data_IF_429633695426
#
_entry.id   IF_429633695426
#
_cell.length_a   1.000
_cell.length_b   1.000
_cell.length_c   1.000
_cell.angle_alpha   90.00
_cell.angle_beta   90.00
_cell.angle_gamma   90.00
#
_symmetry.space_group_name_H-M   'P 1'
#
loop_
_entity.id
_entity.type
_entity.pdbx_description
1 polymer ?
#
# COMPACT_ATOMS: atom_id res chain seq x y z
N UNK A 1 1.01 -23.03 -47.54
CA UNK A 1 0.54 -22.79 -46.47
C UNK A 1 1.56 -22.25 -45.65
N UNK A 2 1.39 -20.95 -45.23
CA UNK A 2 2.95 -20.04 -44.95
C UNK A 2 2.22 -20.19 -43.66
N UNK A 3 3.29 -20.92 -42.76
CA UNK A 3 3.50 -21.01 -41.50
C UNK A 3 3.92 -19.89 -40.21
N UNK A 4 2.99 -18.85 -39.95
CA UNK A 4 2.72 -17.97 -39.60
C UNK A 4 2.74 -17.99 -38.29
N UNK A 5 4.44 -18.69 -37.43
CA UNK A 5 5.47 -18.50 -36.62
C UNK A 5 5.22 -17.41 -35.85
N UNK A 6 4.58 -16.59 -34.71
CA UNK A 6 4.90 -15.17 -34.22
C UNK A 6 6.45 -15.61 -33.97
N UNK A 7 6.83 -13.83 -34.67
CA UNK A 7 8.02 -14.01 -34.51
C UNK A 7 8.36 -13.44 -32.87
N UNK A 8 7.39 -13.57 -32.02
CA UNK A 8 7.58 -13.22 -30.32
C UNK A 8 6.24 -14.32 -29.89
N UNK A 9 6.65 -15.40 -29.29
CA UNK A 9 5.70 -15.92 -28.50
C UNK A 9 5.45 -15.48 -27.53
N UNK A 10 4.09 -15.11 -27.01
CA UNK A 10 3.81 -14.63 -25.40
C UNK A 10 3.99 -15.66 -24.43
N UNK A 11 4.87 -15.09 -23.44
CA UNK A 11 5.04 -15.77 -21.82
C UNK A 11 3.97 -17.27 -21.53
N UNK A 12 2.70 -16.47 -21.78
CA UNK A 12 1.52 -17.49 -21.22
C UNK A 12 0.64 -18.02 -22.29
N UNK A 13 0.52 -19.13 -22.82
CA UNK A 13 -0.83 -19.22 -23.98
C UNK A 13 -1.87 -20.30 -23.87
N UNK A 14 -2.81 -19.71 -24.05
CA UNK A 14 -4.22 -20.20 -23.69
C UNK A 14 -4.53 -21.56 -24.34
N UNK A 15 -5.12 -22.76 -24.07
CA UNK A 15 -5.99 -23.46 -25.15
C UNK A 15 -7.18 -22.64 -25.56
N UNK A 16 -7.31 -23.22 -27.27
CA UNK A 16 -8.53 -22.15 -27.50
C UNK A 16 -9.51 -23.69 -27.88
N UNK A 17 -10.64 -22.91 -28.04
CA UNK A 17 -11.56 -24.12 -29.05
C UNK A 17 -11.74 -23.99 -30.18
N UNK A 18 -11.00 -22.46 -30.68
CA UNK A 18 -10.82 -22.55 -31.98
C UNK A 18 -10.30 -23.33 -32.79
N UNK A 19 -10.63 -24.52 -33.69
CA UNK A 19 -9.98 -25.17 -34.52
C UNK A 19 -8.15 -25.51 -34.97
N UNK A 20 -8.81 -24.00 -35.50
CA UNK A 20 -6.97 -23.07 -36.17
C UNK A 20 -5.60 -23.50 -35.21
N UNK A 21 -6.35 -22.05 -33.85
CA UNK A 21 -5.68 -21.98 -32.97
C UNK A 21 -5.19 -23.41 -32.15
N UNK A 22 -6.24 -24.04 -31.90
CA UNK A 22 -5.94 -25.35 -31.18
C UNK A 22 -4.42 -26.40 -31.95
N UNK A 23 -4.88 -26.57 -33.59
CA UNK A 23 -3.83 -27.26 -34.01
C UNK A 23 -2.38 -26.43 -33.89
N UNK A 24 -2.34 -25.22 -34.19
CA UNK A 24 -1.16 -24.27 -33.81
C UNK A 24 -0.53 -24.19 -32.89
N UNK A 25 -1.41 -24.20 -31.24
CA UNK A 25 -0.24 -24.77 -30.08
C UNK A 25 0.05 -26.31 -29.99
N UNK A 26 -1.04 -27.64 -30.61
CA UNK A 26 -0.11 -28.53 -30.71
C UNK A 26 0.78 -28.69 -31.59
N UNK A 27 1.08 -28.05 -32.41
CA UNK A 27 2.53 -27.81 -33.34
C UNK A 27 3.41 -27.00 -32.53
N UNK A 28 3.36 -26.10 -32.16
CA UNK A 28 4.19 -25.65 -31.22
C UNK A 28 4.62 -25.92 -30.19
N UNK A 29 3.84 -26.94 -29.23
CA UNK A 29 4.03 -28.28 -27.96
C UNK A 29 5.00 -29.16 -28.58
N UNK A 30 4.21 -29.72 -29.50
CA UNK A 30 4.97 -31.09 -30.22
C UNK A 30 6.77 -30.70 -30.87
N UNK A 31 6.52 -29.90 -31.14
CA UNK A 31 7.92 -28.79 -31.43
C UNK A 31 8.77 -28.57 -30.33
N UNK A 32 8.57 -28.27 -29.16
CA UNK A 32 9.45 -27.97 -28.30
C UNK A 32 9.34 -26.61 -28.42
N UNK A 33 8.90 -25.79 -29.02
CA UNK A 33 8.52 -24.26 -28.31
C UNK A 33 7.67 -23.72 -27.42
N UNK A 34 7.03 -24.63 -26.78
CA UNK A 34 6.38 -24.24 -25.82
C UNK A 34 5.69 -25.91 -25.06
N UNK A 35 5.92 -25.48 -23.59
CA UNK A 35 5.38 -26.43 -22.56
C UNK A 35 4.20 -26.24 -21.70
N UNK A 36 3.59 -26.99 -21.59
CA UNK A 36 2.37 -27.39 -20.82
C UNK A 36 2.64 -27.19 -19.35
N UNK A 37 2.12 -26.50 -18.59
CA UNK A 37 2.62 -26.01 -17.08
C UNK A 37 1.44 -25.85 -15.90
N UNK A 38 0.11 -26.06 -16.97
CA UNK A 38 -1.19 -26.79 -16.18
C UNK A 38 -2.13 -26.74 -16.67
N UNK A 39 -3.24 -27.23 -16.24
CA UNK A 39 -4.98 -27.45 -17.64
C UNK A 39 -5.04 -26.29 -18.15
N UNK A 40 -4.69 -26.17 -19.65
CA UNK A 40 -5.32 -25.09 -20.28
C UNK A 40 -4.24 -23.78 -20.61
N UNK A 41 -3.15 -23.93 -20.21
CA UNK A 41 -1.97 -23.02 -19.47
C UNK A 41 -0.95 -24.08 -20.38
N UNK A 42 0.02 -23.26 -21.28
CA UNK A 42 0.93 -23.34 -21.87
C UNK A 42 2.02 -22.06 -21.91
N UNK A 43 3.48 -22.41 -21.29
CA UNK A 43 4.03 -21.31 -21.82
C UNK A 43 5.50 -21.60 -23.03
N UNK A 44 6.09 -20.42 -23.50
CA UNK A 44 7.44 -20.50 -24.22
C UNK A 44 8.41 -20.04 -23.30
N UNK A 45 8.32 -19.93 -22.04
CA UNK A 45 9.28 -19.67 -21.06
C UNK A 45 10.09 -21.19 -19.94
N UNK A 46 11.34 -21.45 -21.00
CA UNK A 46 11.67 -22.36 -20.19
C UNK A 46 12.76 -22.47 -19.20
N UNK A 47 13.32 -21.05 -18.78
CA UNK A 47 14.21 -20.70 -18.10
C UNK A 47 13.62 -20.83 -16.31
N UNK A 48 12.31 -20.64 -16.18
CA UNK A 48 11.69 -20.27 -14.85
C UNK A 48 11.06 -21.21 -14.75
N UNK A 49 10.32 -21.14 -12.97
CA UNK A 49 10.29 -21.94 -12.45
C UNK A 49 8.88 -22.17 -13.29
N UNK A 50 7.25 -23.00 -12.95
CA UNK A 50 6.16 -23.25 -13.78
C UNK A 50 5.61 -22.14 -12.35
N UNK A 51 6.10 -22.23 -11.33
CA UNK A 51 5.14 -21.59 -9.98
C UNK A 51 5.60 -19.85 -10.59
N UNK A 52 6.61 -19.68 -10.44
CA UNK A 52 7.03 -18.34 -10.86
C UNK A 52 6.16 -17.86 -11.81
N UNK A 53 6.24 -18.48 -13.23
CA UNK A 53 5.58 -18.39 -14.15
C UNK A 53 4.11 -17.79 -13.96
N UNK A 54 3.19 -18.76 -12.92
CA UNK A 54 1.70 -18.88 -13.00
C UNK A 54 1.36 -17.28 -12.06
N UNK A 55 2.33 -17.00 -10.83
CA UNK A 55 1.97 -16.53 -10.07
C UNK A 55 2.48 -15.02 -10.40
N UNK A 56 3.64 -14.63 -11.44
CA UNK A 56 3.26 -13.44 -11.93
C UNK A 56 2.52 -12.99 -13.27
N UNK A 57 1.69 -14.21 -13.88
CA UNK A 57 0.59 -13.83 -14.94
C UNK A 57 -0.94 -14.05 -14.21
N UNK A 58 -0.85 -14.53 -12.71
CA UNK A 58 -2.33 -14.93 -11.97
C UNK A 58 -3.10 -14.07 -12.89
N UNK A 59 -3.62 -12.45 -13.27
CA UNK A 59 -4.41 -11.63 -13.56
C UNK A 59 -4.84 -12.39 -14.91
N UNK A 60 -3.46 -12.31 -15.47
CA UNK A 60 -3.95 -12.43 -17.09
C UNK A 60 -4.18 -13.93 -16.92
N UNK A 61 -4.14 -14.91 -16.27
CA UNK A 61 -4.74 -16.30 -16.58
C UNK A 61 -6.13 -16.33 -16.25
N UNK A 62 -6.54 -15.63 -15.14
CA UNK A 62 -8.16 -15.29 -14.06
C UNK A 62 -8.87 -14.56 -15.69
N UNK A 63 -8.34 -13.64 -16.23
CA UNK A 63 -8.80 -12.82 -17.45
C UNK A 63 -9.28 -13.63 -18.73
N UNK A 64 -8.26 -14.09 -18.71
CA UNK A 64 -8.52 -15.46 -20.05
C UNK A 64 -8.95 -16.16 -20.05
N UNK A 65 -9.26 -17.63 -18.81
CA UNK A 65 -9.89 -18.58 -18.34
C UNK A 65 -11.17 -18.70 -17.50
N UNK A 66 -11.26 -18.01 -17.37
CA UNK A 66 -12.67 -17.66 -16.49
C UNK A 66 -13.15 -16.16 -16.70
N UNK A 67 -13.33 -15.75 -17.78
CA UNK A 67 -14.54 -14.81 -18.09
C UNK A 67 -15.95 -13.82 -17.23
N UNK A 68 -15.36 -12.63 -16.92
CA UNK A 68 -16.10 -12.42 -16.18
C UNK A 68 -15.69 -12.26 -14.28
N UNK A 69 -15.07 -13.50 -14.29
CA UNK A 69 -14.31 -13.57 -12.60
C UNK A 69 -14.19 -11.71 -12.25
N UNK A 70 -14.44 -12.11 -10.88
CA UNK A 70 -14.31 -10.76 -10.10
C UNK A 70 -13.12 -10.96 -9.10
N UNK A 71 -12.11 -10.00 -9.43
CA UNK A 71 -11.14 -10.39 -7.77
C UNK A 71 -12.09 -9.70 -6.87
N UNK A 72 -12.17 -10.09 -6.00
CA UNK A 72 -12.76 -9.75 -4.67
C UNK A 72 -12.07 -10.26 -3.29
N UNK A 73 -13.17 -10.08 -2.60
CA UNK A 73 -12.93 -9.57 -1.06
C UNK A 73 -11.25 -9.07 -0.57
N UNK A 74 -10.27 -9.96 0.05
CA UNK A 74 -8.88 -9.78 0.39
C UNK A 74 -8.06 -9.37 -1.08
N UNK A 75 -8.57 -10.22 -1.96
CA UNK A 75 -7.97 -10.43 -3.52
C UNK A 75 -7.89 -8.35 -4.02
N UNK A 76 -8.93 -8.20 -4.02
CA UNK A 76 -9.34 -7.12 -4.17
C UNK A 76 -8.63 -5.66 -3.11
N UNK A 77 -7.90 -6.23 -2.32
CA UNK A 77 -7.51 -5.48 -1.67
C UNK A 77 -5.74 -5.07 -1.24
N UNK A 78 -5.54 -6.12 -1.84
CA UNK A 78 -4.04 -7.13 -1.67
C UNK A 78 -3.47 -6.52 -3.04
N UNK A 79 -4.35 -7.28 -4.30
CA UNK A 79 -3.87 -7.16 -5.62
C UNK A 79 -2.48 -8.01 -5.53
N UNK A 80 -2.49 -8.89 -4.91
CA UNK A 80 -1.54 -10.21 -5.08
C UNK A 80 -1.91 -11.58 -4.08
N UNK A 81 -1.68 -12.38 -4.53
CA UNK A 81 -1.53 -13.84 -3.78
C UNK A 81 -1.22 -13.54 -2.09
N UNK A 82 -1.96 -14.35 -1.64
CA UNK A 82 -1.35 -14.65 -0.04
C UNK A 82 -0.20 -15.17 0.39
N UNK A 83 0.47 -15.07 0.96
CA UNK A 83 1.25 -15.31 1.17
C UNK A 83 1.74 -17.58 1.38
N UNK A 84 0.48 -18.15 1.44
CA UNK A 84 0.38 -19.30 1.30
C UNK A 84 -0.31 -19.26 -0.42
N UNK A 85 -0.13 -18.48 -0.81
CA UNK A 85 -0.27 -18.64 -2.82
C UNK A 85 -1.66 -18.48 -3.03
N UNK A 86 -3.20 -18.20 -1.93
CA UNK A 86 -4.71 -17.80 -2.24
C UNK A 86 -4.79 -16.67 -3.02
N UNK A 87 -5.40 -16.92 -4.11
CA UNK A 87 -6.37 -15.67 -4.68
C UNK A 87 -7.47 -16.13 -4.52
N UNK A 88 -8.44 -14.90 -4.31
CA UNK A 88 -9.75 -14.99 -4.03
C UNK A 88 -11.26 -14.57 -5.38
N UNK A 89 -11.49 -14.99 -5.35
CA UNK A 89 -12.31 -14.29 -6.80
C UNK A 89 -14.02 -14.88 -6.30
N UNK A 90 -14.72 -13.84 -6.72
CA UNK A 90 -16.16 -14.10 -7.18
C UNK A 90 -16.60 -14.47 -8.47
N UNK A 91 -17.27 -15.91 -8.73
CA UNK A 91 -17.60 -15.94 -10.47
C UNK A 91 -18.97 -17.05 -10.01
N UNK A 92 -19.45 -17.67 -11.06
CA UNK A 92 -20.39 -18.36 -11.31
C UNK A 92 -20.57 -19.53 -10.44
N UNK A 93 -19.84 -19.99 -9.47
CA UNK A 93 -19.41 -21.49 -9.01
C UNK A 93 -18.73 -21.09 -7.56
N UNK A 94 -18.93 -22.29 -6.86
CA UNK A 94 -17.79 -22.26 -5.67
C UNK A 94 -16.92 -23.32 -6.09
N UNK A 95 -15.79 -22.91 -6.20
CA UNK A 95 -14.30 -24.26 -6.33
C UNK A 95 -13.09 -23.93 -6.13
N UNK A 96 -11.84 -24.65 -5.89
CA UNK A 96 -10.88 -24.79 -5.95
C UNK A 96 -10.53 -25.16 -7.13
N UNK A 97 -9.47 -24.69 -7.33
CA UNK A 97 -8.69 -25.22 -8.46
C UNK A 97 -7.17 -24.24 -8.13
N UNK A 98 -6.59 -25.71 -8.01
CA UNK A 98 -4.55 -25.79 -7.69
C UNK A 98 -3.86 -25.49 -9.08
N UNK A 99 -2.87 -24.29 -9.10
CA UNK A 99 -1.83 -24.13 -9.78
C UNK A 99 -1.03 -24.49 -9.42
N UNK A 100 0.37 -24.80 -9.95
CA UNK A 100 1.87 -24.70 -9.27
C UNK A 100 2.01 -23.25 -8.79
N UNK A 101 2.23 -23.11 -7.18
CA UNK A 101 2.27 -22.34 -6.41
C UNK A 101 0.66 -21.60 -6.16
N UNK A 102 -0.17 -21.49 -6.60
CA UNK A 102 -1.60 -21.06 -6.94
C UNK A 102 -2.45 -21.93 -6.42
N UNK A 103 -3.41 -21.29 -5.16
CA UNK A 103 -4.67 -21.31 -5.49
C UNK A 103 -5.44 -21.09 -5.65
N UNK A 104 -6.17 -21.15 -6.85
CA UNK A 104 -7.68 -20.30 -6.92
C UNK A 104 -8.90 -20.30 -6.21
N UNK A 105 -9.28 -19.62 -5.30
CA UNK A 105 -10.27 -19.67 -4.24
C UNK A 105 -11.87 -19.37 -5.30
N UNK A 106 -12.25 -19.78 -5.78
CA UNK A 106 -13.83 -19.25 -6.77
C UNK A 106 -15.02 -19.30 -5.67
N UNK A 107 -15.75 -18.33 -5.06
CA UNK A 107 -16.67 -18.10 -4.30
C UNK A 107 -17.84 -18.11 -5.64
N UNK A 108 -18.94 -18.17 -5.02
CA UNK A 108 -20.19 -18.31 -6.24
C UNK A 108 -20.68 -17.12 -5.47
N UNK A 109 -21.31 -15.98 -6.17
CA UNK A 109 -21.68 -14.65 -6.05
C UNK A 109 -22.18 -13.74 -6.90
N UNK A 110 -22.75 -12.76 -7.12
CA UNK A 110 -23.24 -12.10 -8.03
C UNK A 110 -21.99 -11.42 -8.58
N UNK A 111 -21.33 -11.36 -10.04
CA UNK A 111 -20.54 -10.51 -10.74
C UNK A 111 -20.45 -9.35 -10.67
N UNK A 112 -19.41 -8.75 -11.55
CA UNK A 112 -19.35 -7.43 -11.40
C UNK A 112 -20.41 -6.48 -11.79
N UNK A 113 -20.31 -5.55 -10.80
CA UNK A 113 -21.71 -4.33 -11.23
C UNK A 113 -20.92 -3.05 -11.49
N UNK A 114 -22.08 -1.70 -11.82
CA UNK A 114 -21.60 -0.64 -12.12
C UNK A 114 -20.41 -0.49 -11.17
N UNK A 115 -19.66 0.57 -11.42
CA UNK A 115 -18.58 0.98 -10.59
C UNK A 115 -17.38 -0.39 -10.56
N UNK A 116 -17.62 -1.42 -10.27
CA UNK A 116 -16.25 -2.45 -10.60
C UNK A 116 -15.32 -2.20 -11.64
N UNK A 117 -14.14 -2.13 -12.00
CA UNK A 117 -13.17 -1.48 -12.59
C UNK A 117 -12.72 -2.84 -13.37
N UNK A 118 -12.59 -3.46 -15.27
CA UNK A 118 -11.84 -3.74 -15.93
C UNK A 118 -10.44 -3.61 -15.37
N UNK A 119 -9.78 -4.53 -15.67
CA UNK A 119 -8.38 -5.16 -14.88
C UNK A 119 -7.93 -5.64 -16.02
N UNK A 120 -7.66 -6.99 -16.11
CA UNK A 120 -6.91 -7.79 -16.80
C UNK A 120 -7.63 -8.85 -17.98
N UNK A 121 -7.79 -8.56 -19.30
CA UNK A 121 -8.73 -9.44 -19.86
C UNK A 121 -10.45 -8.86 -19.64
N UNK A 122 -10.62 -9.87 -19.23
CA UNK A 122 -12.01 -10.04 -18.88
C UNK A 122 -12.32 -10.14 -17.26
N UNK A 123 -11.27 -9.88 -16.53
CA UNK A 123 -10.94 -9.99 -15.73
C UNK A 123 -11.55 -8.66 -14.50
N UNK A 124 -12.33 -8.21 -13.99
CA UNK A 124 -12.81 -7.16 -13.03
C UNK A 124 -12.40 -7.10 -11.78
N UNK A 125 -12.59 -6.26 -10.99
CA UNK A 125 -12.26 -6.02 -9.50
C UNK A 125 -13.17 -5.33 -8.72
N UNK A 126 -13.35 -6.23 -8.07
CA UNK A 126 -14.32 -5.54 -6.98
C UNK A 126 -14.26 -3.57 -6.46
N UNK A 127 -14.71 -2.53 -6.83
CA UNK A 127 -14.68 -1.10 -5.67
C UNK A 127 -14.36 -1.22 -4.78
N UNK A 128 -13.69 -0.57 -4.32
CA UNK A 128 -13.27 -0.11 -2.91
C UNK A 128 -14.18 -0.60 -1.60
N UNK A 129 -15.20 0.03 -1.69
CA UNK A 129 -16.22 -0.05 -0.89
C UNK A 129 -17.04 -1.33 -1.10
N UNK A 130 -17.22 -2.28 -2.16
CA UNK A 130 -17.35 -3.58 -2.27
C UNK A 130 -16.71 -4.40 -1.69
N UNK A 131 -15.30 -4.10 -1.52
CA UNK A 131 -14.19 -4.63 -0.93
C UNK A 131 -14.30 -4.82 0.48
N UNK A 132 -14.49 -3.74 0.97
CA UNK A 132 -14.93 -3.19 2.11
C UNK A 132 -15.87 -4.37 2.61
N UNK A 133 -17.01 -4.00 1.91
CA UNK A 133 -18.05 -5.16 2.21
C UNK A 133 -18.20 -6.77 2.57
N UNK A 134 -17.09 -7.07 1.09
CA UNK A 134 -16.74 -8.33 1.02
C UNK A 134 -15.73 -8.79 2.25
N UNK A 135 -14.81 -7.78 2.59
CA UNK A 135 -13.91 -8.34 3.51
C UNK A 135 -14.10 -7.89 4.95
N UNK A 136 -16.08 -8.05 5.36
CA UNK A 136 -16.35 -8.10 7.01
C UNK A 136 -17.87 -9.06 6.90
N UNK A 137 -17.42 -10.32 5.76
CA UNK A 137 -18.04 -11.41 5.69
C UNK A 137 -17.51 -12.34 6.61
N UNK A 138 -18.33 -13.22 7.14
CA UNK A 138 -17.98 -14.55 7.95
C UNK A 138 -16.80 -15.07 7.24
N UNK A 139 -15.73 -15.39 7.88
CA UNK A 139 -14.72 -16.36 7.87
C UNK A 139 -14.14 -17.11 8.60
N UNK A 140 -14.57 -18.63 8.35
CA UNK A 140 -13.99 -19.88 8.85
C UNK A 140 -12.45 -20.04 9.47
N UNK A 141 -11.34 -19.41 8.41
CA UNK A 141 -10.06 -19.13 8.58
C UNK A 141 -9.50 -18.09 8.90
N UNK A 142 -8.02 -18.10 8.93
CA UNK A 142 -7.56 -16.98 9.18
C UNK A 142 -6.32 -16.71 8.66
N UNK A 143 -5.68 -15.60 9.26
CA UNK A 143 -4.23 -15.54 8.16
C UNK A 143 -4.70 -15.65 6.74
N UNK A 144 -3.46 -15.99 5.99
CA UNK A 144 -2.84 -15.78 4.95
C UNK A 144 -4.09 -17.13 3.81
N UNK A 145 -4.62 -18.01 4.81
CA UNK A 145 -6.02 -18.76 3.90
C UNK A 145 -7.19 -18.18 3.95
N UNK A 146 -7.49 -17.21 4.51
CA UNK A 146 -8.74 -16.54 4.98
C UNK A 146 -9.31 -15.86 3.79
N UNK A 147 -10.23 -15.76 3.40
CA UNK A 147 -11.00 -14.97 2.51
C UNK A 147 -10.57 -13.11 2.85
N UNK A 148 -10.79 -12.90 3.97
CA UNK A 148 -10.62 -12.16 4.61
C UNK A 148 -9.68 -11.09 5.30
N UNK A 149 -8.91 -10.27 5.14
CA UNK A 149 -8.71 -9.61 5.60
C UNK A 149 -8.58 -9.42 7.09
N UNK A 150 -7.86 -9.24 8.16
CA UNK A 150 -7.72 -8.78 9.38
C UNK A 150 -8.57 -7.47 9.78
N UNK A 151 -9.76 -7.73 11.01
CA UNK A 151 -10.43 -6.13 11.09
C UNK A 151 -9.54 -5.04 11.22
N UNK A 152 -8.30 -5.82 12.08
CA UNK A 152 -7.33 -4.48 12.07
C UNK A 152 -6.39 -3.72 10.90
N UNK A 153 -6.38 -4.31 9.84
CA UNK A 153 -6.22 -4.13 8.65
C UNK A 153 -7.22 -3.45 7.68
N UNK A 154 -7.99 -3.51 7.96
CA UNK A 154 -9.75 -2.80 7.28
C UNK A 154 -9.81 -1.33 8.21
N UNK A 155 -9.48 -1.54 8.91
CA UNK A 155 -9.55 -0.13 9.95
C UNK A 155 -8.05 0.44 9.59
N UNK A 156 -6.77 0.01 9.67
CA UNK A 156 -5.76 0.88 8.79
C UNK A 156 -6.20 0.87 7.30
N UNK A 157 -7.05 0.60 6.72
CA UNK A 157 -7.35 1.01 5.36
C UNK A 157 -8.60 2.53 5.39
N UNK A 158 -8.86 2.15 6.30
CA UNK A 158 -10.14 3.00 6.40
C UNK A 158 -9.74 4.26 7.19
N UNK A 159 -8.44 4.26 8.35
CA UNK A 159 -8.18 5.31 8.93
C UNK A 159 -6.89 6.01 7.93
N UNK A 160 -6.29 5.22 7.04
CA UNK A 160 -5.43 5.82 5.45
C UNK A 160 -7.03 6.48 4.95
N UNK A 161 -7.82 6.29 4.61
CA UNK A 161 -8.81 7.22 3.53
C UNK A 161 -8.98 8.42 4.63
N UNK A 162 -8.92 8.32 5.70
CA UNK A 162 -9.09 9.51 6.62
C UNK A 162 -8.25 10.30 6.26
N UNK A 163 -6.74 10.21 6.63
CA UNK A 163 -5.22 10.66 6.38
C UNK A 163 -5.75 11.74 4.96
N UNK A 164 -5.96 11.05 4.12
CA UNK A 164 -5.83 11.34 2.64
C UNK A 164 -6.83 12.38 2.28
N UNK A 165 -8.39 11.87 2.31
CA UNK A 165 -9.66 12.88 1.77
C UNK A 165 -9.91 13.00 3.08
N UNK A 166 -9.92 13.26 4.23
CA UNK A 166 -10.64 13.51 5.58
C UNK A 166 -11.66 12.91 5.53
N UNK A 167 -12.67 12.99 6.82
CA UNK A 167 -14.03 13.09 7.36
C UNK A 167 -15.12 12.41 6.44
N UNK A 168 -15.15 13.77 5.20
CA UNK A 168 -15.64 13.65 4.50
C UNK A 168 -15.61 12.58 3.25
N UNK A 169 -14.34 12.42 2.33
CA UNK A 169 -14.00 11.03 2.20
C UNK A 169 -14.18 9.51 2.76
N UNK A 170 -14.12 9.68 4.02
CA UNK A 170 -14.60 8.55 4.60
C UNK A 170 -16.33 8.66 4.08
N UNK A 171 -16.85 9.62 4.78
CA UNK A 171 -18.01 9.32 4.57
C UNK A 171 -19.10 8.88 3.32
N UNK A 172 -18.24 9.38 2.07
CA UNK A 172 -18.83 9.22 0.65
C UNK A 172 -18.53 7.91 0.75
N UNK A 173 -17.28 6.88 1.29
CA UNK A 173 -17.18 5.23 0.89
C UNK A 173 -18.36 4.54 1.74
N UNK A 174 -18.72 5.01 2.71
CA UNK A 174 -19.96 4.63 3.34
C UNK A 174 -21.02 4.76 2.85
N UNK A 175 -21.42 6.24 2.19
CA UNK A 175 -22.70 6.26 1.76
C UNK A 175 -22.74 5.37 0.50
N UNK A 176 -21.81 5.26 -0.54
CA UNK A 176 -21.85 4.09 -1.65
C UNK A 176 -22.07 3.07 -1.28
N UNK A 177 -20.56 2.33 0.14
CA UNK A 177 -21.44 1.27 0.67
C UNK A 177 -22.64 1.22 0.63
N UNK A 178 -23.43 1.83 1.59
CA UNK A 178 -24.68 1.31 2.00
C UNK A 178 -25.76 0.72 0.83
N UNK A 179 -25.16 1.90 -0.96
CA UNK A 179 -26.06 1.24 -1.97
C UNK A 179 -25.71 -0.13 -2.74
N UNK A 180 -24.19 -0.26 -2.26
CA UNK A 180 -23.52 -1.73 -2.69
C UNK A 180 -24.36 -2.88 -2.17
N UNK A 181 -24.27 -2.71 -0.49
CA UNK A 181 -24.96 -3.59 0.35
C UNK A 181 -26.02 -3.96 -0.08
N UNK A 182 -27.15 -2.84 -0.53
CA UNK A 182 -28.29 -3.10 -0.96
C UNK A 182 -28.55 -4.48 -2.25
N UNK A 183 -27.80 -3.41 -3.12
CA UNK A 183 -27.23 -4.09 -5.05
C UNK A 183 -26.80 -5.79 -4.29
N UNK A 184 -26.17 -5.90 -3.39
CA UNK A 184 -25.36 -7.06 -3.57
C UNK A 184 -25.73 -7.99 -2.08
N UNK A 185 -26.85 -7.67 -1.78
CA UNK A 185 -27.15 -8.32 -0.25
C UNK A 185 -26.34 -8.68 1.30
N UNK A 186 -25.70 -7.46 1.27
CA UNK A 186 -24.58 -7.06 2.11
C UNK A 186 -24.87 -6.45 3.44
N UNK A 187 -26.45 -6.64 4.08
CA UNK A 187 -26.77 -5.27 4.66
C UNK A 187 -25.92 -5.80 6.45
N UNK A 188 -25.68 -6.96 6.44
CA UNK A 188 -25.05 -7.01 7.68
C UNK A 188 -23.74 -6.73 7.44
N UNK A 189 -22.85 -7.11 6.74
CA UNK A 189 -21.51 -6.26 5.80
C UNK A 189 -21.41 -4.77 6.64
N UNK A 190 -23.02 -4.22 6.13
CA UNK A 190 -22.52 -2.58 6.31
C UNK A 190 -23.25 -2.22 7.42
N UNK A 191 -23.50 -3.24 8.01
CA UNK A 191 -23.93 -2.33 9.50
C UNK A 191 -22.59 -2.37 10.42
N UNK A 192 -21.52 -3.58 10.28
CA UNK A 192 -20.37 -3.47 10.72
C UNK A 192 -19.35 -2.57 10.38
N UNK A 193 -19.40 -2.42 9.09
CA UNK A 193 -18.63 -1.01 8.31
C UNK A 193 -19.27 0.28 8.73
N UNK A 194 -20.26 0.49 9.10
CA UNK A 194 -20.76 1.89 9.51
C UNK A 194 -20.44 1.97 11.02
N UNK A 195 -20.46 0.85 11.76
CA UNK A 195 -19.93 0.74 13.36
C UNK A 195 -18.38 1.63 13.01
N UNK A 196 -17.55 0.44 12.27
CA UNK A 196 -16.18 0.87 12.35
C UNK A 196 -15.68 2.19 11.83
N UNK A 197 -16.58 2.72 11.10
CA UNK A 197 -16.38 4.23 10.37
C UNK A 197 -16.94 5.39 11.17
N UNK A 198 -17.94 4.66 11.95
CA UNK A 198 -18.05 5.74 13.03
C UNK A 198 -17.63 5.80 14.61
N UNK A 199 -17.14 4.38 14.97
CA UNK A 199 -16.17 4.60 15.50
C UNK A 199 -14.15 5.38 15.75
N UNK A 200 -14.00 5.44 14.05
CA UNK A 200 -13.04 5.91 13.46
C UNK A 200 -12.93 7.78 13.71
N UNK A 201 -14.53 8.31 13.80
CA UNK A 201 -15.15 9.76 13.95
C UNK A 201 -15.32 10.22 14.81
N UNK A 202 -14.69 9.31 15.85
CA UNK A 202 -15.37 9.47 17.29
C UNK A 202 -16.92 9.52 17.55
N UNK A 203 -17.27 9.32 17.11
CA UNK A 203 -19.44 8.96 16.91
C UNK A 203 -19.49 8.10 17.67
N UNK A 204 -19.12 7.21 17.91
CA UNK A 204 -19.19 6.05 19.05
C UNK A 204 -18.04 5.20 19.51
N UNK A 205 -17.71 4.29 20.89
CA UNK A 205 -17.07 4.14 21.13
C UNK A 205 -15.97 3.43 21.05
N UNK A 206 -14.69 4.40 21.35
CA UNK A 206 -13.09 3.63 20.44
C UNK A 206 -13.26 2.03 20.84
N UNK A 207 -13.50 1.64 22.26
CA UNK A 207 -13.63 -0.04 22.37
C UNK A 207 -13.39 -0.88 20.92
N UNK A 208 -14.32 -0.45 20.01
CA UNK A 208 -14.70 -1.35 19.41
C UNK A 208 -13.78 -1.97 18.39
N UNK A 209 -12.65 -0.83 17.94
CA UNK A 209 -11.62 -0.60 17.08
C UNK A 209 -10.18 -1.38 18.06
N UNK A 210 -9.80 -1.84 16.69
CA UNK A 210 -8.36 -3.52 17.29
C UNK A 210 -7.24 -2.65 16.84
N UNK A 211 -7.25 -1.78 16.13
CA UNK A 211 -5.86 -1.16 15.35
C UNK A 211 -5.49 0.13 16.22
N UNK A 212 -4.04 0.05 16.80
CA UNK A 212 -3.39 0.92 17.27
C UNK A 212 -4.06 2.95 16.72
N UNK A 213 -3.54 2.37 15.35
CA UNK A 213 -3.58 4.02 14.22
C UNK A 213 -5.21 4.24 14.61
N UNK A 214 -6.24 3.41 14.61
CA UNK A 214 -7.44 3.63 14.95
C UNK A 214 -8.21 4.41 15.87
N UNK A 215 -7.60 3.40 16.77
CA UNK A 215 -8.31 3.99 17.92
C UNK A 215 -6.91 5.37 18.55
N UNK A 216 -5.92 5.41 17.97
CA UNK A 216 -5.15 6.72 18.72
C UNK A 216 -5.78 8.02 17.71
N UNK A 217 -6.49 7.55 16.22
CA UNK A 217 -7.41 8.64 16.18
C UNK A 217 -8.36 8.84 16.65
N UNK A 218 -9.51 7.85 17.10
CA UNK A 218 -10.64 8.04 17.91
C UNK A 218 -10.28 8.64 19.06
N UNK A 219 -8.89 9.47 19.68
CA UNK A 219 -8.76 9.94 20.77
C UNK A 219 -8.08 10.97 20.52
N UNK A 220 -8.41 11.34 19.27
CA UNK A 220 -7.76 13.00 18.78
C UNK A 220 -5.90 12.87 18.44
N UNK A 221 -5.36 11.80 18.63
CA UNK A 221 -3.95 11.93 18.48
C UNK A 221 -4.02 10.97 17.41
N UNK A 222 -4.31 11.40 15.86
CA UNK A 222 -3.95 10.37 14.81
C UNK A 222 -2.36 10.61 14.58
N UNK A 223 -1.97 9.55 13.95
CA UNK A 223 -0.55 9.58 14.04
C UNK A 223 -0.12 8.80 12.54
N UNK A 224 0.85 9.54 11.34
CA UNK A 224 1.71 8.38 10.28
C UNK A 224 2.45 7.67 10.42
N UNK A 225 1.94 6.10 10.95
CA UNK A 225 2.40 4.68 10.80
C UNK A 225 3.78 5.07 10.09
N UNK A 226 3.38 5.71 8.57
CA UNK A 226 4.12 5.29 7.24
C UNK A 226 5.45 5.87 7.89
N UNK A 227 5.50 7.10 8.43
CA UNK A 227 6.87 7.97 8.88
C UNK A 227 7.43 7.38 10.26
N UNK A 228 6.70 6.65 11.10
CA UNK A 228 7.61 5.88 12.09
C UNK A 228 7.99 4.67 11.51
N UNK A 229 8.03 3.90 10.60
CA UNK A 229 8.57 2.80 10.13
C UNK A 229 9.64 3.35 9.29
N UNK A 230 9.90 4.47 8.92
CA UNK A 230 11.05 4.73 7.85
C UNK A 230 11.75 5.35 9.33
N UNK A 231 11.51 6.32 10.12
CA UNK A 231 12.72 6.64 11.27
C UNK A 231 12.76 5.53 11.83
N UNK A 232 11.98 4.26 12.11
CA UNK A 232 12.50 3.00 12.71
C UNK A 232 13.66 2.37 11.61
N UNK A 233 13.47 2.33 10.38
CA UNK A 233 14.63 1.68 9.56
C UNK A 233 15.99 2.94 9.39
N UNK A 234 15.95 4.34 9.48
CA UNK A 234 16.65 4.81 9.62
C UNK A 234 17.37 5.12 11.08
N UNK A 235 16.75 4.61 11.94
CA UNK A 235 17.38 4.40 13.75
C UNK A 235 18.33 3.13 13.54
N UNK A 236 17.57 2.53 12.89
CA UNK A 236 18.47 0.59 13.02
C UNK A 236 19.43 0.74 11.55
N UNK A 237 19.46 1.58 10.92
CA UNK A 237 20.50 1.65 10.11
C UNK A 237 21.48 2.37 10.35
N UNK A 238 21.61 3.59 11.08
CA UNK A 238 22.15 4.23 12.18
C UNK A 238 23.66 3.98 13.16
N UNK A 239 22.34 3.25 13.55
CA UNK A 239 23.06 1.75 14.88
C UNK A 239 23.73 0.90 15.00
N UNK A 240 23.81 0.22 13.70
CA UNK A 240 24.40 -1.13 13.16
C UNK A 240 25.44 -0.43 12.55
N UNK A 241 25.85 0.91 11.44
CA UNK A 241 26.63 1.42 11.16
C UNK A 241 27.74 1.90 11.85
N UNK A 242 29.06 1.37 12.02
CA UNK A 242 30.11 2.17 12.42
C UNK A 242 30.32 3.52 11.33
N UNK A 243 30.36 4.78 11.76
CA UNK A 243 30.35 5.62 11.19
C UNK A 243 31.75 6.16 10.76
N UNK A 244 32.90 6.11 10.17
CA UNK A 244 34.10 7.02 10.30
C UNK A 244 33.88 8.38 11.38
N UNK A 245 35.02 8.64 12.29
CA UNK A 245 35.00 9.87 12.98
C UNK A 245 35.16 10.63 12.01
N UNK A 246 34.40 11.73 12.04
CA UNK A 246 34.15 12.89 11.28
C UNK A 246 35.07 14.08 11.82
N UNK A 247 36.14 14.03 11.36
CA UNK A 247 37.37 15.12 11.63
C UNK A 247 36.63 16.51 11.58
N UNK A 248 36.89 17.35 12.66
CA UNK A 248 36.37 18.63 13.00
C UNK A 248 37.38 19.61 11.95
N UNK A 249 36.67 20.36 11.19
CA UNK A 249 37.30 21.08 10.41
C UNK A 249 37.96 22.27 10.76
N UNK A 250 36.79 22.73 11.97
CA UNK A 250 36.95 23.59 12.59
C UNK A 250 38.26 24.05 13.39
N UNK A 251 39.51 23.75 13.02
CA UNK A 251 41.04 23.56 13.39
C UNK A 251 41.58 24.96 14.31
N UNK A 252 40.68 26.28 14.10
CA UNK A 252 41.12 27.67 14.46
C UNK A 252 39.87 28.26 15.27
N UNK A 253 40.11 29.25 16.05
CA UNK A 253 39.00 29.78 17.15
C UNK A 253 38.34 30.41 16.03
N UNK A 254 38.66 31.31 14.85
CA UNK A 254 37.92 32.20 14.16
C UNK A 254 36.84 31.22 13.15
N UNK A 255 37.45 29.98 12.67
CA UNK A 255 36.40 28.79 12.34
C UNK A 255 35.55 28.43 13.41
N UNK A 256 35.93 27.64 14.58
CA UNK A 256 34.80 27.77 15.35
C UNK A 256 34.30 28.60 15.75
N UNK A 257 34.27 29.84 15.79
CA UNK A 257 33.46 30.98 16.29
C UNK A 257 32.17 31.13 15.10
N UNK A 258 32.69 30.73 13.61
CA UNK A 258 32.13 31.23 12.37
C UNK A 258 31.02 29.48 12.22
N UNK A 259 31.94 28.76 12.70
CA UNK A 259 30.70 27.70 12.44
C UNK A 259 29.27 27.95 13.71
N UNK A 260 30.02 28.49 15.20
CA UNK A 260 29.16 27.95 16.09
C UNK A 260 27.69 29.69 15.93
N UNK A 261 27.83 30.15 14.61
CA UNK A 261 27.52 31.76 14.49
C UNK A 261 26.41 31.28 13.80
N UNK A 262 26.73 30.08 12.43
CA UNK A 262 25.98 29.57 11.61
C UNK A 262 25.34 28.56 12.25
N UNK A 263 25.66 27.87 13.80
CA UNK A 263 24.52 26.68 14.14
C UNK A 263 23.53 27.54 14.96
N UNK A 264 23.89 28.81 15.69
CA UNK A 264 23.22 29.56 16.78
C UNK A 264 22.33 30.44 15.26
N UNK A 265 22.94 30.87 14.59
CA UNK A 265 21.49 31.54 13.47
C UNK A 265 20.36 30.35 12.73
N UNK A 266 20.81 29.15 12.72
CA UNK A 266 19.75 28.09 11.80
C UNK A 266 19.30 27.85 12.55
N UNK A 267 19.66 27.41 14.15
CA UNK A 267 18.60 26.73 15.00
C UNK A 267 17.69 27.65 15.18
N UNK A 268 18.15 28.71 15.23
CA UNK A 268 16.95 29.99 15.76
C UNK A 268 15.79 30.20 14.65
N UNK A 269 16.72 30.16 12.93
CA UNK A 269 15.82 30.77 12.09
C UNK A 269 14.78 29.10 11.46
N UNK A 270 15.13 27.75 12.21
CA UNK A 270 14.08 27.25 12.00
C UNK A 270 13.10 27.32 12.74
N UNK A 271 13.56 27.88 14.42
CA UNK A 271 12.70 27.70 14.74
C UNK A 271 11.31 28.94 15.10
N UNK A 272 11.89 30.38 14.03
CA UNK A 272 10.71 31.23 13.41
C UNK A 272 11.39 32.48 14.11
N UNK A 273 12.67 32.36 14.49
CA UNK A 273 13.25 33.92 14.83
C UNK A 273 14.22 33.95 13.75
N UNK A 274 13.55 35.28 12.70
CA UNK A 274 14.34 35.36 11.09
C UNK A 274 14.51 36.77 11.58
N UNK A 275 16.13 36.61 11.32
CA UNK A 275 17.12 37.89 11.35
C UNK A 275 17.30 38.07 10.03
N UNK A 276 18.16 39.06 9.61
CA UNK A 276 18.70 39.10 8.26
C UNK A 276 20.47 38.64 8.88
N UNK A 277 20.91 38.18 7.94
CA UNK A 277 22.46 37.25 8.98
C UNK A 277 23.52 38.68 9.15
N UNK A 278 23.10 39.47 8.62
CA UNK A 278 23.99 40.82 9.10
C UNK A 278 23.65 41.50 10.29
N UNK A 279 22.65 41.13 10.80
CA UNK A 279 21.24 41.58 12.00
C UNK A 279 22.06 40.53 12.84
N UNK A 280 21.94 39.11 12.78
CA UNK A 280 22.59 38.06 13.45
C UNK A 280 23.68 38.32 14.19
N UNK A 281 24.83 38.61 13.26
CA UNK A 281 25.58 39.14 12.85
C UNK A 281 26.21 39.82 14.23
N UNK A 282 25.65 40.92 14.14
CA UNK A 282 25.79 42.47 14.89
C UNK A 282 25.55 42.29 16.29
N UNK A 283 24.30 41.23 16.17
CA UNK A 283 23.82 40.84 18.12
C UNK A 283 24.88 40.21 18.98
N UNK A 284 25.59 39.52 17.77
CA UNK A 284 26.98 38.65 18.23
C UNK A 284 27.72 39.29 18.84
N UNK A 285 28.05 39.72 17.70
CA UNK A 285 29.30 41.03 17.95
C UNK A 285 29.68 42.01 18.98
N UNK A 286 28.38 42.60 19.08
CA UNK A 286 27.99 43.57 20.34
C UNK A 286 27.74 42.76 21.57
N UNK A 287 27.18 42.14 21.50
CA UNK A 287 27.21 40.92 23.02
C UNK A 287 24.82 41.90 23.34
N UNK A 288 24.73 43.02 22.58
CA UNK A 288 23.64 43.70 22.85
C UNK A 288 22.42 43.46 21.64
N UNK A 289 21.07 42.81 22.41
CA UNK A 289 20.06 42.72 22.09
C UNK A 289 19.65 43.69 21.19
N UNK A 290 18.79 43.55 20.52
CA UNK A 290 18.17 44.39 19.46
C UNK A 290 16.51 44.62 20.37
N UNK A 291 16.15 46.68 20.65
CA UNK A 291 15.83 46.72 21.67
C UNK A 291 13.91 46.06 21.27
N UNK A 292 13.32 46.12 19.88
CA UNK A 292 12.40 46.19 19.30
C UNK A 292 12.11 44.69 19.37
N UNK A 293 12.98 43.31 19.50
CA UNK A 293 13.45 42.02 19.22
C UNK A 293 14.14 41.07 20.13
N UNK A 294 14.05 41.70 21.60
CA UNK A 294 15.10 41.41 22.88
C UNK A 294 14.81 39.94 23.17
N UNK A 295 13.89 39.49 23.07
CA UNK A 295 13.68 37.82 23.09
C UNK A 295 14.34 37.11 22.18
N UNK A 296 14.14 37.23 20.99
CA UNK A 296 14.44 36.41 19.91
C UNK A 296 16.31 36.90 19.39
N UNK A 297 16.74 38.15 20.01
CA UNK A 297 17.66 38.48 20.05
C UNK A 297 18.64 37.78 21.02
N UNK A 298 18.09 37.29 22.36
CA UNK A 298 18.50 36.30 23.68
C UNK A 298 18.94 35.47 23.23
N UNK A 299 17.89 34.60 22.51
CA UNK A 299 17.74 33.22 21.86
C UNK A 299 19.17 33.22 21.06
N UNK A 300 19.09 33.98 19.77
CA UNK A 300 20.17 33.57 19.07
C UNK A 300 21.79 33.49 20.09
N UNK A 301 21.50 34.72 20.59
CA UNK A 301 22.97 35.17 21.41
C UNK A 301 23.28 33.82 22.48
N UNK A 302 22.34 33.68 23.24
CA UNK A 302 22.05 32.01 24.08
C UNK A 302 22.65 31.06 23.47
N UNK A 303 22.02 30.69 22.50
CA UNK A 303 22.53 29.56 21.19
C UNK A 303 23.72 29.75 20.81
N UNK A 304 24.38 30.80 20.65
CA UNK A 304 25.82 30.98 20.51
C UNK A 304 26.51 30.87 21.40
N UNK A 305 26.60 31.35 22.65
CA UNK A 305 27.45 31.61 23.36
C UNK A 305 27.30 29.70 24.01
N UNK A 306 26.27 29.17 23.90
CA UNK A 306 26.85 27.69 23.87
C UNK A 306 27.58 26.86 23.24
N UNK A 307 26.95 27.65 21.78
CA UNK A 307 27.99 26.67 21.18
C UNK A 307 29.63 26.89 20.54
N UNK A 308 29.66 27.89 21.08
CA UNK A 308 31.11 29.04 20.80
C UNK A 308 31.90 28.70 22.15
N UNK A 309 31.88 27.46 23.40
CA UNK A 309 32.82 27.24 24.03
C UNK A 309 33.57 26.60 23.97
#
# INVERSE_FOLDING_TARGET
MENFVPTHLQEIIYSSSDKKVRKQIALLESTGKIKKIAPRIFTSNFIDTDEVIIKRNIFSILGNLYPGALLSHRSAIEFKPTATGQIFVTYTYTKKIELPGITIRFMEGIGAIEGDNSFSGELFVSQQERAFLENLQPSRKSGPESKTISIAELENKLEKIVQVKGEEGLNQIRDSAKVIADKLRMQSEFEKLNKLISALLSTQPSKILSSPRAIARAFGNPYDQSRIDLFEILFLELKQREFKNAIDRNTTNTAFQNFAFFEAYFSNYIEGTRFEVIEAKNIIETDTPMFNRDEDSHDILGTYKLVSN
#
